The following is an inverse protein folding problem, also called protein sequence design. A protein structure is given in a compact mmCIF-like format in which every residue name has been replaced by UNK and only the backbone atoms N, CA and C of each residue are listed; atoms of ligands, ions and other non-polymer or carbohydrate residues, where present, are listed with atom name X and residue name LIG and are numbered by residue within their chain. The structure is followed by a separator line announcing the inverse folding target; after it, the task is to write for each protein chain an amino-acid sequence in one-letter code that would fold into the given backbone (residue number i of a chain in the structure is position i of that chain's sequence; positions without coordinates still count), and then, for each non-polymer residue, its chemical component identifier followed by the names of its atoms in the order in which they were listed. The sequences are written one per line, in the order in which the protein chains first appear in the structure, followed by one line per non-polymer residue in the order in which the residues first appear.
data_IF_516621825971
#
_entry.id   IF_516621825971
#
_cell.length_a   1.000
_cell.length_b   1.000
_cell.length_c   1.000
_cell.angle_alpha   90.00
_cell.angle_beta   90.00
_cell.angle_gamma   90.00
#
_symmetry.space_group_name_H-M   'P 1'
#
loop_
_entity.id
_entity.type
_entity.pdbx_description
1 polymer ?
#
# COMPACT_ATOMS: atom_id res chain seq x y z
N UNK A 1 68.90 -31.40 -1.71
CA UNK A 1 67.53 -32.19 -2.40
C UNK A 1 66.38 -32.41 -0.59
N UNK A 2 65.50 -31.73 -0.21
CA UNK A 2 64.65 -32.73 0.78
C UNK A 2 63.99 -31.31 0.47
N UNK A 3 62.71 -32.36 0.41
CA UNK A 3 61.36 -31.77 -0.80
C UNK A 3 60.27 -31.05 1.02
N UNK A 4 59.75 -29.57 0.62
CA UNK A 4 58.83 -28.66 1.28
C UNK A 4 57.62 -29.77 1.69
N UNK A 5 57.08 -29.90 2.69
CA UNK A 5 55.90 -30.15 2.61
C UNK A 5 54.92 -29.25 3.54
N UNK A 6 54.29 -28.29 2.44
CA UNK A 6 53.53 -27.06 3.16
C UNK A 6 52.35 -28.24 2.78
N UNK A 7 51.64 -28.36 4.28
CA UNK A 7 50.38 -28.80 4.25
C UNK A 7 49.48 -27.65 4.17
N UNK A 8 49.09 -26.87 3.20
CA UNK A 8 47.82 -26.00 3.19
C UNK A 8 46.86 -26.04 4.17
N UNK A 9 46.53 -25.49 5.27
CA UNK A 9 44.81 -24.87 5.38
C UNK A 9 44.26 -24.54 4.65
N UNK A 10 43.40 -25.36 4.06
CA UNK A 10 42.15 -24.69 3.58
C UNK A 10 41.12 -24.42 4.31
N UNK A 11 41.40 -22.99 4.74
CA UNK A 11 39.90 -22.14 5.41
C UNK A 11 38.55 -22.34 4.23
N UNK A 12 37.53 -22.98 4.75
CA UNK A 12 36.42 -22.60 4.14
C UNK A 12 36.34 -21.71 4.44
N UNK A 13 36.22 -20.66 3.83
CA UNK A 13 35.45 -19.03 3.57
C UNK A 13 33.70 -19.38 3.54
N UNK A 14 33.37 -20.11 4.38
CA UNK A 14 31.72 -19.86 4.20
C UNK A 14 31.15 -18.11 3.56
N UNK A 15 31.14 -18.55 2.59
CA UNK A 15 30.47 -17.30 1.62
C UNK A 15 28.93 -17.28 2.28
N UNK A 16 28.56 -16.90 3.30
CA UNK A 16 27.48 -16.30 3.40
C UNK A 16 26.82 -15.72 2.77
N UNK A 17 26.24 -16.22 1.80
CA UNK A 17 25.57 -15.03 0.59
C UNK A 17 24.19 -14.82 1.50
N UNK A 18 24.28 -13.70 2.16
CA UNK A 18 22.86 -12.88 2.69
C UNK A 18 22.06 -12.18 1.40
N UNK A 19 21.06 -12.98 1.31
CA UNK A 19 20.10 -12.37 0.41
C UNK A 19 19.65 -10.93 1.18
N UNK A 20 20.09 -9.98 0.24
CA UNK A 20 19.46 -8.84 0.98
C UNK A 20 18.26 -9.04 0.75
N UNK A 21 17.14 -8.94 1.85
CA UNK A 21 15.84 -8.87 2.12
C UNK A 21 15.61 -7.12 1.82
N UNK A 22 15.34 -7.13 0.24
CA UNK A 22 14.76 -5.70 -0.20
C UNK A 22 13.58 -5.77 0.16
N UNK A 23 12.83 -5.16 1.54
CA UNK A 23 11.66 -4.90 1.70
C UNK A 23 10.42 -4.35 0.55
N UNK A 24 9.80 -5.43 0.42
CA UNK A 24 9.21 -4.69 -0.75
C UNK A 24 8.39 -3.44 -0.39
N UNK A 25 8.27 -2.66 -1.49
CA UNK A 25 7.76 -1.34 -0.65
C UNK A 25 6.20 -1.58 -0.33
N UNK A 26 6.19 -0.72 0.85
CA UNK A 26 4.83 -0.93 1.31
C UNK A 26 3.96 -0.34 1.02
N UNK A 27 3.22 -1.25 -0.15
CA UNK A 27 1.86 -0.33 -0.94
C UNK A 27 0.96 0.04 -0.16
N UNK A 28 0.62 0.07 1.19
CA UNK A 28 -0.25 0.56 1.60
C UNK A 28 0.40 1.81 2.52
N UNK A 29 1.41 2.37 2.89
CA UNK A 29 1.60 3.00 2.86
C UNK A 29 1.73 4.52 1.92
N UNK A 30 1.55 3.89 0.62
CA UNK A 30 0.92 4.84 -0.63
C UNK A 30 -0.40 5.29 -0.43
N UNK A 31 -1.55 4.98 0.68
CA UNK A 31 -2.33 5.21 0.30
C UNK A 31 -3.41 5.74 1.64
N UNK A 32 -4.05 6.19 1.82
CA UNK A 32 -4.74 6.50 3.20
C UNK A 32 -5.21 5.47 3.79
N UNK A 33 -5.01 4.69 4.98
CA UNK A 33 -5.67 3.99 5.50
C UNK A 33 -7.71 3.90 5.35
N UNK A 34 -8.18 5.26 5.99
CA UNK A 34 -9.32 5.67 6.06
C UNK A 34 -9.91 6.62 5.12
N UNK A 35 -11.08 6.71 4.41
CA UNK A 35 -11.27 7.46 3.39
C UNK A 35 -12.98 8.09 3.93
N UNK A 36 -13.33 9.14 4.72
CA UNK A 36 -14.48 9.60 5.12
C UNK A 36 -15.58 10.47 4.30
N UNK A 37 -16.26 9.88 3.56
CA UNK A 37 -17.10 10.57 2.46
C UNK A 37 -18.82 10.54 3.04
N UNK A 38 -19.33 11.78 2.77
CA UNK A 38 -21.37 11.95 3.26
C UNK A 38 -21.89 11.71 2.01
N UNK A 39 -22.56 11.10 2.39
CA UNK A 39 -23.57 10.55 1.56
C UNK A 39 -24.98 10.50 1.92
N UNK A 40 -26.06 11.02 1.50
CA UNK A 40 -27.32 10.74 2.01
C UNK A 40 -27.58 11.38 3.57
N UNK A 41 -26.95 12.40 3.70
CA UNK A 41 -26.30 13.22 5.46
C UNK A 41 -25.87 12.25 6.26
N UNK A 42 -25.33 10.96 5.75
CA UNK A 42 -24.54 9.92 6.71
C UNK A 42 -22.94 10.19 6.55
N UNK A 43 -22.28 10.09 7.53
CA UNK A 43 -20.77 10.05 7.32
C UNK A 43 -20.41 8.69 6.97
N UNK A 44 -20.11 8.28 5.61
CA UNK A 44 -19.35 6.83 5.70
C UNK A 44 -17.75 6.63 5.81
N UNK A 45 -17.46 5.54 6.70
CA UNK A 45 -16.29 5.71 6.69
C UNK A 45 -15.61 4.37 5.85
N UNK A 46 -14.85 4.46 5.02
CA UNK A 46 -14.01 3.66 4.03
C UNK A 46 -12.86 3.05 4.28
N UNK A 47 -12.12 1.87 4.86
CA UNK A 47 -11.34 1.61 4.92
C UNK A 47 -10.53 1.10 3.76
N UNK A 48 -9.24 1.07 3.75
CA UNK A 48 -8.38 0.31 2.68
C UNK A 48 -9.10 -1.52 2.59
N UNK A 49 -8.71 -2.15 1.63
CA UNK A 49 -9.37 -3.55 1.73
C UNK A 49 -8.26 -4.34 1.03
N UNK A 50 -7.74 -3.47 -0.01
CA UNK A 50 -6.77 -4.21 -1.66
C UNK A 50 -6.18 -3.13 -2.01
N UNK A 51 -4.92 -2.57 -2.29
CA UNK A 51 -4.15 -2.64 -3.42
C UNK A 51 -3.79 -3.48 -4.16
N UNK A 52 -3.85 -3.30 -5.79
CA UNK A 52 -3.47 -4.56 -6.52
C UNK A 52 -2.32 -3.55 -7.25
N UNK A 53 -1.90 -5.11 -8.16
CA UNK A 53 -0.37 -4.58 -8.95
C UNK A 53 -0.26 -3.63 -9.76
N UNK A 54 -1.68 -3.31 -9.71
CA UNK A 54 -1.87 -1.67 -11.08
C UNK A 54 -1.93 -0.70 -10.17
N UNK A 55 -1.98 -0.51 -9.03
CA UNK A 55 -1.48 0.63 -8.31
C UNK A 55 -2.78 1.41 -8.18
N UNK A 56 -3.94 0.52 -8.16
CA UNK A 56 -5.36 0.61 -7.33
C UNK A 56 -5.83 0.02 -6.15
N UNK A 57 -6.26 1.18 -5.19
CA UNK A 57 -7.07 1.04 -4.11
C UNK A 57 -8.09 0.77 -3.94
N UNK A 58 -8.48 -0.19 -3.28
CA UNK A 58 -10.06 -0.67 -2.99
C UNK A 58 -10.73 -0.02 -2.20
N UNK A 59 -11.61 0.40 -1.57
CA UNK A 59 -11.94 0.91 -0.53
C UNK A 59 -13.55 0.13 0.31
N UNK A 60 -13.74 0.29 1.28
CA UNK A 60 -15.42 -0.92 1.65
C UNK A 60 -15.47 0.04 3.18
N UNK A 61 -16.72 -0.05 3.03
CA UNK A 61 -17.57 0.53 4.09
C UNK A 61 -18.56 -1.16 4.39
N UNK A 62 -18.93 -0.92 5.83
CA UNK A 62 -19.85 -2.09 6.31
C UNK A 62 -21.21 -2.07 6.30
N UNK A 63 -21.50 -1.57 5.08
CA UNK A 63 -22.80 -1.78 4.05
C UNK A 63 -22.51 -2.23 3.12
N UNK A 64 -21.67 -2.59 2.63
CA UNK A 64 -20.83 -3.01 1.32
C UNK A 64 -20.91 -1.91 0.55
N UNK A 65 -20.90 -0.85 0.57
CA UNK A 65 -20.73 -0.29 -0.08
C UNK A 65 -19.00 0.14 -0.42
N UNK A 66 -18.60 0.15 -1.97
CA UNK A 66 -17.25 -0.24 -2.35
C UNK A 66 -16.70 0.96 -3.44
N UNK A 67 -15.79 1.49 -3.26
CA UNK A 67 -15.06 2.65 -4.10
C UNK A 67 -13.37 2.25 -4.37
N UNK A 68 -13.16 2.68 -5.39
CA UNK A 68 -11.59 2.51 -5.84
C UNK A 68 -10.92 3.68 -5.95
N UNK A 69 -9.65 4.05 -5.94
CA UNK A 69 -9.20 5.25 -6.28
C UNK A 69 -7.51 4.76 -6.47
N UNK A 70 -7.28 5.30 -7.59
CA UNK A 70 -5.55 4.94 -7.91
C UNK A 70 -4.96 6.23 -7.69
N UNK A 71 -3.49 5.99 -7.49
CA UNK A 71 -2.49 7.35 -6.99
C UNK A 71 -2.77 8.24 -7.86
N UNK A 72 -3.01 8.16 -9.54
CA UNK A 72 -2.91 9.13 -10.61
C UNK A 72 -4.47 9.37 -10.71
N UNK A 73 -5.30 8.94 -10.11
CA UNK A 73 -6.48 8.63 -10.57
C UNK A 73 -7.60 9.84 -9.53
N UNK A 74 -9.06 9.59 -10.06
CA UNK A 74 -10.03 10.28 -9.00
C UNK A 74 -10.69 9.03 -8.28
N UNK A 75 -10.99 9.32 -7.27
CA UNK A 75 -12.23 8.28 -6.21
C UNK A 75 -13.45 7.84 -7.47
N UNK A 76 -13.58 6.88 -7.56
CA UNK A 76 -14.89 6.01 -8.19
C UNK A 76 -15.29 5.28 -7.12
N UNK A 77 -17.04 5.57 -7.18
CA UNK A 77 -17.75 4.59 -6.89
C UNK A 77 -17.94 3.14 -7.41
N UNK A 78 -18.18 2.08 -6.60
CA UNK A 78 -18.21 0.67 -7.06
C UNK A 78 -19.45 0.18 -6.41
N UNK A 79 -20.78 0.10 -7.12
CA UNK A 79 -22.42 0.39 -6.66
C UNK A 79 -23.01 1.22 -6.81
N UNK A 80 -24.51 0.59 -6.19
CA UNK A 80 -25.37 1.53 -6.81
C UNK A 80 -25.66 2.89 -5.56
N UNK A 81 -24.96 2.73 -4.65
CA UNK A 81 -24.80 4.22 -3.92
C UNK A 81 -23.34 5.03 -4.40
N UNK A 82 -23.74 6.12 -4.91
CA UNK A 82 -23.73 7.12 -5.30
C UNK A 82 -21.93 7.29 -4.13
N UNK A 83 -20.96 7.44 -4.35
CA UNK A 83 -19.81 7.19 -3.42
C UNK A 83 -19.67 8.80 -2.78
N UNK A 84 -20.47 9.64 -2.56
CA UNK A 84 -20.34 10.86 -2.09
C UNK A 84 -20.05 11.77 -2.32
N UNK A 85 -19.48 12.47 -1.50
CA UNK A 85 -18.51 13.88 -1.80
C UNK A 85 -17.49 13.59 -1.72
N UNK A 86 -16.84 12.29 -2.16
CA UNK A 86 -15.27 11.60 -2.61
C UNK A 86 -15.25 11.61 -3.84
N UNK A 87 -16.46 11.04 -4.57
CA UNK A 87 -16.53 10.65 -6.20
C UNK A 87 -16.42 12.07 -6.59
N UNK A 88 -14.95 11.83 -7.59
CA UNK A 88 -14.24 12.20 -8.51
C UNK A 88 -13.17 13.41 -8.01
N UNK A 89 -12.99 13.46 -6.50
CA UNK A 89 -11.78 13.90 -6.15
C UNK A 89 -10.50 13.26 -6.46
N UNK A 90 -9.26 13.54 -6.53
CA UNK A 90 -8.28 13.01 -6.41
C UNK A 90 -7.65 12.97 -4.95
N UNK A 91 -6.60 11.69 -4.71
CA UNK A 91 -5.96 11.40 -3.93
C UNK A 91 -5.43 12.75 -2.69
N UNK A 92 -4.63 14.01 -3.12
CA UNK A 92 -4.21 15.08 -3.16
C UNK A 92 -5.31 15.89 -2.61
N UNK A 93 -6.53 15.72 -3.32
CA UNK A 93 -7.82 17.13 -2.66
C UNK A 93 -8.49 16.35 -1.80
N UNK A 94 -8.38 14.92 -1.19
CA UNK A 94 -9.24 14.25 -0.40
C UNK A 94 -8.62 14.72 1.27
N UNK A 95 -7.00 14.76 0.73
CA UNK A 95 -6.16 14.67 1.90
C UNK A 95 -6.54 16.21 2.48
N UNK A 96 -6.30 17.32 1.38
CA UNK A 96 -6.14 18.78 1.58
C UNK A 96 -7.73 19.12 2.33
N UNK A 97 -8.90 18.36 1.98
CA UNK A 97 -9.68 18.52 2.27
C UNK A 97 -10.59 17.88 3.61
N UNK A 98 -9.33 17.61 4.56
CA UNK A 98 -9.34 16.50 5.25
C UNK A 98 -10.17 15.08 5.44
N UNK A 99 -10.50 15.12 4.05
CA UNK A 99 -10.94 13.47 4.00
C UNK A 99 -10.69 12.39 4.07
N UNK A 100 -8.84 12.36 4.17
CA UNK A 100 -8.19 10.96 3.80
C UNK A 100 -6.90 10.84 5.05
N UNK A 101 -6.88 10.32 5.93
CA UNK A 101 -5.92 9.54 7.13
C UNK A 101 -5.24 8.74 6.45
N UNK A 102 -4.07 9.16 6.65
CA UNK A 102 -3.07 8.38 6.33
C UNK A 102 -2.72 7.44 7.40
N UNK A 103 -1.71 6.20 7.05
CA UNK A 103 -1.61 5.72 8.63
C UNK A 103 -0.03 6.15 8.95
N UNK A 104 0.18 6.92 10.59
CA UNK A 104 1.19 7.19 10.62
C UNK A 104 2.09 6.03 10.72
N UNK A 105 3.58 5.87 10.20
CA UNK A 105 4.18 5.33 10.67
C UNK A 105 5.25 5.92 11.77
#
# INVERSE_FOLDING_TARGET
MRLAKLVGAVALLSFTHGAVAVAEDDLFAQFPLVIHCQSNKTQHAFYISRVSEDGVATYVASDRIAGTISLDGHAKAIGSEGGGTCVGKTLAELRASGQAYDLKH
#
